data_IF_396858188496
#
_entry.id   IF_396858188496
#
_cell.length_a   1.000
_cell.length_b   1.000
_cell.length_c   1.000
_cell.angle_alpha   90.00
_cell.angle_beta   90.00
_cell.angle_gamma   90.00
#
_symmetry.space_group_name_H-M   'P 1'
#
loop_
_entity.id
_entity.type
_entity.pdbx_description
1 polymer ?
#
# COMPACT_ATOMS: atom_id res chain seq x y z
N UNK A 1 -34.93 5.97 13.25
CA UNK A 1 -33.56 5.94 12.75
C UNK A 1 -32.87 7.47 13.01
N UNK A 2 -31.78 7.59 14.09
CA UNK A 2 -31.58 8.64 14.39
C UNK A 2 -30.16 9.24 13.10
N UNK A 3 -30.40 10.65 13.66
CA UNK A 3 -29.02 11.59 12.31
C UNK A 3 -28.41 10.76 12.53
N UNK A 4 -27.13 10.52 13.61
CA UNK A 4 -25.97 9.51 13.68
C UNK A 4 -26.14 8.67 13.21
N UNK A 5 -26.80 7.38 13.03
CA UNK A 5 -27.21 6.42 12.21
C UNK A 5 -27.60 6.26 10.97
N UNK A 6 -28.05 7.10 10.40
CA UNK A 6 -28.26 7.26 9.23
C UNK A 6 -26.81 7.80 8.65
N UNK A 7 -26.05 8.48 8.94
CA UNK A 7 -25.36 8.93 8.82
C UNK A 7 -23.62 7.92 8.89
N UNK A 8 -23.88 7.29 9.80
CA UNK A 8 -22.85 5.90 9.60
C UNK A 8 -23.55 4.56 8.41
N UNK A 9 -24.35 4.40 8.56
CA UNK A 9 -25.10 4.03 7.66
C UNK A 9 -24.60 4.34 5.82
N UNK A 10 -24.61 5.74 5.78
CA UNK A 10 -24.09 6.23 4.33
C UNK A 10 -22.71 6.03 4.55
N UNK A 11 -21.72 6.21 5.56
CA UNK A 11 -20.82 5.62 5.53
C UNK A 11 -20.19 4.20 5.27
N UNK A 12 -21.13 3.44 5.79
CA UNK A 12 -20.89 1.99 5.31
C UNK A 12 -21.29 1.56 3.78
N UNK A 13 -22.02 2.09 3.49
CA UNK A 13 -22.31 1.97 1.98
C UNK A 13 -21.13 2.71 0.81
N UNK A 14 -21.03 3.90 1.24
CA UNK A 14 -19.64 4.33 0.64
C UNK A 14 -18.35 3.32 0.81
N UNK A 15 -18.24 2.48 2.25
CA UNK A 15 -16.93 1.99 2.53
C UNK A 15 -17.42 0.61 1.86
N UNK A 16 -18.61 -0.09 0.99
CA UNK A 16 -18.90 -1.31 0.52
C UNK A 16 -18.45 -0.97 -1.03
N UNK A 17 -18.89 0.11 -1.45
CA UNK A 17 -18.69 0.48 -2.31
C UNK A 17 -17.18 0.28 -2.96
N UNK A 18 -16.52 1.33 -2.23
CA UNK A 18 -14.76 1.54 -2.47
C UNK A 18 -14.07 0.09 -2.42
N UNK A 19 -14.85 -0.88 -1.01
CA UNK A 19 -14.45 -2.53 -1.07
C UNK A 19 -14.47 -3.00 -2.37
N UNK A 20 -15.72 -3.12 -3.37
CA UNK A 20 -16.14 -3.92 -4.14
C UNK A 20 -15.43 -3.26 -5.36
N UNK A 21 -15.19 -1.77 -5.35
CA UNK A 21 -14.05 -1.47 -6.43
C UNK A 21 -12.63 -2.14 -6.40
N UNK A 22 -12.11 -2.32 -5.06
CA UNK A 22 -11.06 -2.61 -4.72
C UNK A 22 -10.59 -4.09 -5.02
N UNK A 23 -11.68 -4.73 -4.66
CA UNK A 23 -11.97 -6.09 -4.44
C UNK A 23 -11.81 -6.97 -6.45
N UNK A 24 -12.63 -5.75 -7.14
CA UNK A 24 -12.92 -6.08 -8.84
C UNK A 24 -11.30 -4.51 -9.42
N UNK A 25 -10.57 -4.49 -8.85
CA UNK A 25 -9.16 -4.30 -9.41
C UNK A 25 -9.27 -3.00 -10.01
N UNK A 26 -10.45 -2.09 -9.49
CA UNK A 26 -11.01 -0.93 -9.91
C UNK A 26 -10.15 0.26 -8.79
N UNK A 27 -8.92 0.51 -9.31
CA UNK A 27 -8.00 0.82 -8.36
C UNK A 27 -7.94 2.74 -8.22
N UNK A 28 -8.32 3.14 -9.22
CA UNK A 28 -8.57 4.41 -9.10
C UNK A 28 -9.89 4.70 -8.50
N UNK A 29 -11.27 3.96 -8.46
CA UNK A 29 -12.45 4.27 -8.11
C UNK A 29 -12.58 3.73 -6.99
N UNK A 30 -12.08 2.82 -6.27
CA UNK A 30 -11.81 2.76 -4.97
C UNK A 30 -10.78 3.64 -4.38
N UNK A 31 -10.03 4.38 -4.57
CA UNK A 31 -8.83 5.05 -3.96
C UNK A 31 -9.63 6.53 -4.04
N UNK A 32 -10.58 6.56 -5.03
CA UNK A 32 -11.31 7.95 -4.51
C UNK A 32 -12.24 7.99 -3.59
N UNK A 33 -13.27 6.11 -3.79
CA UNK A 33 -14.47 6.26 -2.23
C UNK A 33 -13.22 6.50 -0.59
N UNK A 34 -12.66 5.70 -1.21
CA UNK A 34 -11.21 5.55 0.28
C UNK A 34 -11.05 7.40 0.51
N UNK A 35 -10.48 7.28 -0.18
CA UNK A 35 -10.59 9.11 0.47
C UNK A 35 -11.49 10.24 0.69
N UNK A 36 -12.61 10.02 -0.25
CA UNK A 36 -13.85 10.62 -0.05
C UNK A 36 -14.59 10.13 1.60
N UNK A 37 -14.45 9.20 2.01
CA UNK A 37 -15.07 8.72 2.81
C UNK A 37 -13.96 8.91 4.41
N UNK A 38 -12.53 8.69 4.26
CA UNK A 38 -11.97 9.47 5.01
C UNK A 38 -11.91 10.95 5.61
N UNK A 39 -11.76 11.78 4.56
CA UNK A 39 -11.97 13.27 4.61
C UNK A 39 -13.43 13.29 5.55
N UNK A 40 -14.66 12.83 4.86
CA UNK A 40 -16.07 13.11 5.62
C UNK A 40 -16.17 12.27 7.15
N UNK A 41 -15.20 10.74 7.75
CA UNK A 41 -14.37 10.80 8.68
C UNK A 41 -14.00 11.92 9.82
N UNK A 42 -12.82 12.36 8.98
CA UNK A 42 -12.14 13.52 9.61
C UNK A 42 -12.89 14.75 10.03
N UNK A 43 -13.49 15.14 9.09
CA UNK A 43 -14.90 16.32 8.97
C UNK A 43 -15.58 15.94 10.27
N UNK A 44 -16.02 15.07 10.63
CA UNK A 44 -17.00 14.42 11.84
C UNK A 44 -16.40 14.68 13.18
N UNK A 45 -15.08 14.73 12.95
CA UNK A 45 -13.95 14.86 14.41
C UNK A 45 -14.14 16.35 14.63
N UNK A 46 -13.92 17.41 13.87
CA UNK A 46 -13.62 18.29 14.78
C UNK A 46 -14.19 19.07 15.86
N UNK A 47 -13.95 19.83 16.77
CA UNK A 47 -14.36 20.16 17.95
C UNK A 47 -15.98 20.70 18.15
N UNK A 48 -16.37 21.25 17.08
CA UNK A 48 -17.66 21.89 17.09
C UNK A 48 -18.54 20.74 16.86
N UNK A 49 -18.32 19.73 16.49
CA UNK A 49 -19.40 18.44 16.18
C UNK A 49 -19.73 17.45 17.10
N UNK A 50 -20.58 17.39 17.78
CA UNK A 50 -21.05 17.10 19.18
C UNK A 50 -22.18 15.13 18.51
N UNK A 51 -22.07 15.14 17.66
CA UNK A 51 -22.62 13.97 17.23
C UNK A 51 -21.95 12.81 18.04
N UNK A 52 -20.65 12.94 17.94
CA UNK A 52 -20.31 11.53 18.00
C UNK A 52 -19.30 12.29 19.27
N UNK A 53 -19.07 10.75 20.15
CA UNK A 53 -18.30 10.71 21.62
C UNK A 53 -17.09 11.04 21.17
N UNK A 54 -15.96 11.38 22.13
CA UNK A 54 -14.38 11.68 22.13
C UNK A 54 -13.98 9.95 21.60
N UNK A 55 -14.03 8.77 22.40
CA UNK A 55 -14.34 7.38 22.21
C UNK A 55 -14.40 7.09 20.20
N UNK A 56 -15.37 7.33 20.07
CA UNK A 56 -16.03 7.05 18.72
C UNK A 56 -14.92 8.05 17.60
N UNK A 57 -14.96 9.54 17.92
CA UNK A 57 -14.02 10.29 17.04
C UNK A 57 -12.68 9.70 17.07
N UNK A 58 -11.97 9.17 18.05
CA UNK A 58 -10.79 8.76 18.17
C UNK A 58 -10.85 6.87 17.08
N UNK A 59 -11.82 6.29 17.47
CA UNK A 59 -12.10 5.12 15.97
C UNK A 59 -12.04 5.71 14.33
N UNK A 60 -13.25 6.86 14.60
CA UNK A 60 -12.91 7.83 13.39
C UNK A 60 -12.13 8.18 12.69
N UNK A 61 -11.17 8.87 13.55
CA UNK A 61 -9.55 9.07 13.00
C UNK A 61 -8.41 7.68 12.51
N UNK A 62 -8.39 6.88 13.19
CA UNK A 62 -8.06 5.64 13.35
C UNK A 62 -8.82 4.90 11.68
N UNK A 63 -10.06 4.72 11.76
CA UNK A 63 -10.25 4.33 10.44
C UNK A 63 -9.72 5.50 9.22
N UNK A 64 -9.86 6.58 9.40
CA UNK A 64 -9.71 7.44 8.33
C UNK A 64 -8.28 7.34 8.05
N UNK A 65 -7.25 7.52 9.11
CA UNK A 65 -5.90 6.68 8.70
C UNK A 65 -5.86 5.68 7.72
N UNK A 66 -6.13 4.87 8.03
CA UNK A 66 -6.34 3.26 7.14
C UNK A 66 -7.36 3.77 5.75
N UNK A 67 -7.90 4.35 5.74
CA UNK A 67 -8.83 4.43 4.21
C UNK A 67 -7.32 5.21 3.35
N UNK A 68 -7.19 6.39 3.83
CA UNK A 68 -6.06 7.05 3.53
C UNK A 68 -4.99 6.40 3.28
N UNK A 69 -4.40 6.03 3.82
CA UNK A 69 -3.16 4.89 3.29
C UNK A 69 -3.77 4.36 2.70
N UNK A 70 -4.78 3.09 2.41
CA UNK A 70 -4.69 2.49 1.26
C UNK A 70 -5.31 3.03 0.06
N UNK A 71 -6.27 4.65 0.42
CA UNK A 71 -5.96 5.02 -0.96
C UNK A 71 -4.87 5.83 -1.73
N UNK A 72 -4.01 5.63 -1.25
CA UNK A 72 -2.41 6.13 -1.61
C UNK A 72 -2.03 4.93 -2.10
N UNK A 73 -1.96 3.64 -1.25
CA UNK A 73 -1.38 2.40 -1.95
C UNK A 73 -2.15 2.31 -3.46
N UNK A 74 -3.16 2.26 -3.49
CA UNK A 74 -4.07 1.64 -4.48
C UNK A 74 -3.78 2.59 -5.84
N UNK A 75 -3.41 4.05 -5.15
CA UNK A 75 -2.93 4.75 -6.57
C UNK A 75 -1.06 4.56 -6.47
N UNK A 76 -0.48 4.09 -5.77
CA UNK A 76 0.95 4.25 -5.86
C UNK A 76 1.59 2.93 -6.73
N UNK A 77 2.81 3.01 -7.13
CA UNK A 77 2.70 2.11 -8.47
C UNK A 77 4.26 2.07 -7.72
N UNK A 78 4.48 2.12 -6.12
CA UNK A 78 5.63 1.43 -5.59
C UNK A 78 4.98 0.67 -4.14
N UNK A 79 5.82 -0.84 -3.92
CA UNK A 79 5.23 -1.39 -2.80
C UNK A 79 5.85 -1.02 -1.74
N UNK A 80 5.31 -1.16 -0.56
CA UNK A 80 5.72 -0.62 0.54
C UNK A 80 5.95 -1.86 1.61
N UNK A 81 6.76 -2.06 2.31
CA UNK A 81 6.84 -3.25 3.18
C UNK A 81 5.60 -2.95 4.84
N UNK A 82 5.57 -1.70 4.76
CA UNK A 82 4.09 -1.34 6.01
C UNK A 82 2.66 -1.39 5.65
N UNK A 83 2.46 -1.70 4.03
CA UNK A 83 1.08 -1.51 3.55
C UNK A 83 -0.11 -2.21 4.14
N UNK A 84 -1.17 -1.43 4.26
CA UNK A 84 -2.15 -1.44 4.59
C UNK A 84 -2.70 -2.44 3.45
N UNK A 85 -2.90 -3.74 3.61
CA UNK A 85 -3.68 -4.81 3.11
C UNK A 85 -5.08 -4.23 2.74
N UNK A 86 -5.68 -5.26 1.44
CA UNK A 86 -6.98 -5.40 1.23
C UNK A 86 -8.24 -5.91 2.86
N UNK A 87 -7.26 -7.08 3.29
CA UNK A 87 -7.89 -7.71 4.43
C UNK A 87 -7.85 -6.84 5.61
N UNK A 88 -7.04 -6.13 5.91
CA UNK A 88 -7.12 -4.87 6.84
C UNK A 88 -7.83 -3.98 6.60
N UNK A 89 -8.26 -3.60 5.44
CA UNK A 89 -9.31 -2.83 5.19
C UNK A 89 -10.95 -3.22 5.68
N UNK A 90 -11.13 -4.90 5.19
CA UNK A 90 -12.04 -5.66 5.73
C UNK A 90 -12.21 -5.47 7.21
N UNK A 91 -11.15 -5.45 8.12
CA UNK A 91 -11.28 -5.14 9.26
C UNK A 91 -11.64 -4.10 9.91
N UNK A 92 -10.96 -2.76 9.10
CA UNK A 92 -11.63 -1.28 9.24
C UNK A 92 -12.98 -1.72 9.12
N UNK A 93 -13.74 -1.60 8.04
CA UNK A 93 -14.88 -1.65 8.14
C UNK A 93 -15.84 -2.67 8.80
N UNK A 94 -15.15 -3.50 10.00
CA UNK A 94 -16.34 -4.08 10.71
C UNK A 94 -16.38 -3.21 11.99
N UNK A 95 -15.13 -2.29 12.08
CA UNK A 95 -14.81 -1.38 13.03
C UNK A 95 -16.38 -0.27 12.83
N UNK A 96 -16.22 0.26 11.48
CA UNK A 96 -17.00 1.58 11.17
C UNK A 96 -18.60 0.64 10.96
N UNK A 97 -18.93 -0.74 10.65
CA UNK A 97 -20.44 -0.96 10.97
C UNK A 97 -20.47 -1.06 12.74
N UNK A 98 -20.01 -1.38 13.16
CA UNK A 98 -20.04 -1.45 14.70
C UNK A 98 -19.61 0.28 15.52
N UNK A 99 -19.50 0.94 14.86
CA UNK A 99 -19.56 2.41 15.51
C UNK A 99 -20.33 3.18 16.49
N UNK A 100 -21.57 2.70 15.81
CA UNK A 100 -23.08 3.07 16.93
C UNK A 100 -23.30 2.43 18.11
N UNK A 101 -22.74 1.04 18.34
CA UNK A 101 -22.83 0.24 19.53
C UNK A 101 -21.92 0.25 20.10
N UNK A 102 -20.48 0.52 19.44
CA UNK A 102 -19.34 0.56 20.63
C UNK A 102 -18.14 -0.44 19.87
N UNK A 103 -16.88 0.28 20.02
CA UNK A 103 -16.07 -1.26 19.60
C UNK A 103 -15.29 -1.53 20.89
N UNK A 104 -15.56 -2.69 21.09
CA UNK A 104 -14.78 -3.16 22.86
C UNK A 104 -13.09 -3.93 22.54
N UNK A 105 -12.58 -4.05 21.18
CA UNK A 105 -11.35 -4.73 20.85
C UNK A 105 -10.66 -4.23 20.30
N UNK A 106 -9.30 -4.39 20.27
CA UNK A 106 -8.17 -3.20 20.07
C UNK A 106 -8.60 -3.35 18.81
N UNK A 107 -8.22 -1.61 18.16
CA UNK A 107 -8.11 -1.36 16.99
C UNK A 107 -7.06 -2.54 15.94
N UNK A 108 -7.88 -2.76 14.88
CA UNK A 108 -7.18 -4.30 14.34
C UNK A 108 -6.42 -3.67 13.17
N UNK A 109 -5.39 -2.52 13.17
CA UNK A 109 -4.23 -2.28 12.17
C UNK A 109 -3.84 -1.14 13.23
N UNK A 110 -2.41 -2.10 12.56
CA UNK A 110 -1.30 -0.82 13.28
C UNK A 110 -1.33 0.57 12.20
N UNK A 111 -1.20 1.53 13.33
CA UNK A 111 -1.13 2.89 12.56
C UNK A 111 -0.26 4.02 13.38
N UNK A 112 0.70 4.07 12.57
CA UNK A 112 1.51 4.77 13.14
C UNK A 112 1.05 6.30 13.76
N UNK A 113 1.17 6.25 15.08
CA UNK A 113 0.76 7.92 15.18
C UNK A 113 1.26 9.12 15.06
N UNK A 114 0.78 10.17 14.49
CA UNK A 114 1.54 11.09 13.52
C UNK A 114 2.35 11.99 14.50
N UNK A 115 3.82 11.61 14.24
CA UNK A 115 4.13 12.28 15.66
C UNK A 115 4.46 13.88 15.32
N UNK A 116 3.63 13.96 16.51
CA UNK A 116 3.66 15.90 16.75
C UNK A 116 4.33 16.26 17.13
N UNK A 117 5.54 16.76 15.90
CA UNK A 117 6.79 17.69 16.02
C UNK A 117 6.32 18.88 16.37
N UNK A 118 5.99 19.30 17.34
CA UNK A 118 6.03 20.76 17.99
C UNK A 118 7.52 21.33 17.73
N UNK A 119 7.93 22.65 17.03
CA UNK A 119 8.66 23.39 17.14
C UNK A 119 9.18 24.12 16.37
N UNK A 120 9.10 25.30 16.28
CA UNK A 120 9.57 26.56 15.48
C UNK A 120 9.26 26.98 14.23
N UNK A 121 8.66 28.60 14.28
CA UNK A 121 8.64 29.11 13.23
C UNK A 121 10.21 29.73 12.96
N UNK A 122 10.48 29.90 11.69
CA UNK A 122 11.44 30.76 11.10
C UNK A 122 11.45 30.86 10.05
N UNK A 123 10.73 32.56 9.52
CA UNK A 123 10.65 32.97 8.29
C UNK A 123 11.76 33.43 7.46
N UNK A 124 11.94 33.60 6.51
CA UNK A 124 12.29 34.83 5.23
C UNK A 124 14.27 33.97 5.06
N UNK A 125 14.62 33.83 3.67
CA UNK A 125 15.76 33.83 3.14
C UNK A 125 15.87 33.43 1.32
N UNK A 126 15.25 33.89 0.79
CA UNK A 126 15.70 33.98 -0.29
C UNK A 126 16.93 33.42 -0.95
N UNK A 127 17.09 33.36 -2.49
CA UNK A 127 18.44 32.90 -3.28
C UNK A 127 18.38 31.26 -3.50
N UNK A 128 18.02 31.40 -4.72
CA UNK A 128 18.57 30.60 -6.01
C UNK A 128 19.55 28.76 -5.86
N UNK A 129 18.28 27.95 -5.89
CA UNK A 129 19.29 26.98 -6.51
C UNK A 129 18.37 26.08 -7.00
N UNK A 130 18.10 25.63 -8.35
CA UNK A 130 17.71 24.48 -9.67
C UNK A 130 16.51 23.49 -8.59
N UNK A 131 15.45 23.58 -9.56
CA UNK A 131 14.59 22.45 -9.44
C UNK A 131 15.70 21.32 -9.75
N UNK A 132 15.20 20.10 -8.85
CA UNK A 132 15.64 18.83 -8.95
C UNK A 132 14.93 17.71 -8.47
N UNK A 133 14.06 17.59 -9.57
CA UNK A 133 12.88 16.43 -9.79
C UNK A 133 14.17 15.31 -9.92
N UNK A 134 13.81 14.47 -8.38
CA UNK A 134 14.38 12.99 -8.49
C UNK A 134 14.00 12.03 -9.29
N UNK A 135 14.55 12.03 -10.52
CA UNK A 135 14.32 11.02 -11.36
C UNK A 135 14.80 9.62 -10.71
N UNK A 136 13.09 8.99 -10.58
CA UNK A 136 12.79 7.47 -9.97
C UNK A 136 12.96 7.02 -11.38
N UNK A 137 13.48 6.92 -12.12
CA UNK A 137 13.65 5.97 -13.43
C UNK A 137 14.94 5.82 -13.61
N UNK A 138 15.52 4.85 -13.15
CA UNK A 138 17.09 4.68 -13.44
C UNK A 138 17.90 3.38 -13.05
N UNK A 139 17.21 2.50 -11.88
CA UNK A 139 17.99 1.56 -11.68
C UNK A 139 17.27 1.09 -10.52
N UNK A 140 16.88 -0.81 -10.65
CA UNK A 140 16.35 -1.16 -9.93
C UNK A 140 17.24 -1.46 -8.75
N UNK A 141 16.20 -2.42 -7.62
CA UNK A 141 16.51 -2.32 -6.19
C UNK A 141 17.44 -3.80 -6.13
N UNK A 142 17.58 -5.00 -7.39
CA UNK A 142 18.06 -6.26 -7.17
C UNK A 142 19.49 -6.10 -6.53
N UNK A 143 19.98 -7.19 -5.71
CA UNK A 143 20.57 -7.79 -4.49
C UNK A 143 21.74 -8.70 -5.10
N UNK A 144 23.16 -8.28 -4.40
CA UNK A 144 24.11 -9.19 -5.14
C UNK A 144 23.64 -10.45 -4.29
N UNK A 145 24.81 -11.51 -5.24
CA UNK A 145 24.42 -12.76 -5.47
C UNK A 145 25.16 -13.23 -3.37
N UNK A 146 24.08 -14.12 -2.82
CA UNK A 146 24.93 -14.27 -1.15
C UNK A 146 25.79 -14.79 -1.49
N UNK A 147 26.66 -14.95 0.27
CA UNK A 147 27.75 -15.72 0.13
C UNK A 147 27.76 -17.31 0.12
N UNK A 148 28.95 -17.58 -0.63
CA UNK A 148 28.99 -19.52 -0.56
C UNK A 148 28.60 -19.98 0.87
N UNK A 149 28.01 -21.29 0.97
CA UNK A 149 28.23 -21.45 2.25
C UNK A 149 27.91 -23.35 2.00
N UNK A 150 28.98 -24.31 2.68
CA UNK A 150 28.99 -25.39 2.28
C UNK A 150 27.95 -26.37 2.90
N UNK A 151 27.34 -27.17 2.02
CA UNK A 151 25.69 -28.29 2.10
C UNK A 151 25.15 -27.18 1.61
N UNK A 152 25.00 -25.55 1.33
CA UNK A 152 23.49 -25.18 0.61
C UNK A 152 23.89 -24.39 -0.38
N UNK A 153 22.74 -24.43 -1.42
CA UNK A 153 22.58 -24.38 -2.71
C UNK A 153 21.89 -22.90 -2.78
N UNK A 154 22.42 -22.15 -3.43
CA UNK A 154 21.94 -20.88 -4.13
C UNK A 154 21.32 -20.82 -5.20
N UNK A 155 19.84 -19.86 -5.37
CA UNK A 155 18.75 -20.12 -6.93
C UNK A 155 18.88 -18.66 -7.17
N UNK A 156 19.12 -18.74 -8.47
CA UNK A 156 19.03 -18.01 -9.69
C UNK A 156 17.75 -17.71 -10.13
N UNK A 157 17.13 -16.80 -11.05
CA UNK A 157 15.86 -17.08 -11.61
C UNK A 157 16.09 -15.98 -12.75
N UNK A 158 16.27 -16.42 -13.83
CA UNK A 158 16.88 -15.36 -14.58
C UNK A 158 15.11 -15.33 -15.58
N UNK A 159 14.92 -13.80 -15.58
CA UNK A 159 13.92 -13.75 -16.39
C UNK A 159 13.94 -13.25 -17.57
N UNK A 160 13.81 -13.63 -18.88
CA UNK A 160 13.87 -13.55 -20.25
C UNK A 160 13.04 -12.54 -20.78
N UNK A 161 12.10 -13.36 -20.80
CA UNK A 161 10.45 -11.96 -21.36
C UNK A 161 9.09 -12.65 -20.70
N UNK A 162 8.46 -11.59 -20.82
CA UNK A 162 7.00 -11.92 -20.58
C UNK A 162 6.06 -11.21 -21.75
N UNK A 163 4.89 -12.30 -21.97
CA UNK A 163 4.15 -12.14 -23.18
C UNK A 163 2.61 -11.34 -22.87
N UNK A 164 2.53 -10.63 -22.97
CA UNK A 164 1.14 -9.66 -22.77
C UNK A 164 0.69 -9.47 -24.06
N UNK A 165 -0.72 -9.67 -24.20
CA UNK A 165 -1.83 -9.15 -25.38
C UNK A 165 -1.66 -7.97 -26.02
N UNK A 166 -1.00 -7.00 -25.38
CA UNK A 166 -1.16 -5.85 -25.06
C UNK A 166 0.36 -5.17 -24.81
N UNK A 167 1.11 -5.70 -24.99
CA UNK A 167 2.55 -5.52 -24.28
C UNK A 167 3.22 -4.06 -24.69
N UNK A 168 2.98 -3.59 -25.83
CA UNK A 168 3.34 -2.14 -26.39
C UNK A 168 2.63 -1.27 -25.37
N UNK A 169 1.56 -0.87 -24.90
CA UNK A 169 1.09 -0.14 -23.85
C UNK A 169 1.79 0.15 -22.77
N UNK A 170 2.36 -1.15 -22.10
CA UNK A 170 3.49 -0.61 -21.06
C UNK A 170 4.75 0.22 -21.09
N UNK A 171 4.45 1.21 -20.55
CA UNK A 171 5.46 2.36 -20.51
C UNK A 171 6.64 2.18 -19.28
N UNK A 172 8.20 2.10 -19.50
CA UNK A 172 8.88 1.56 -18.08
C UNK A 172 8.52 0.29 -17.37
N UNK A 173 8.13 -1.07 -18.01
CA UNK A 173 7.92 -2.00 -17.39
C UNK A 173 9.23 -2.13 -16.80
N UNK A 174 9.14 -3.26 -14.96
CA UNK A 174 10.17 -3.74 -14.86
C UNK A 174 9.33 -5.31 -14.12
N UNK A 175 9.84 -6.03 -12.94
CA UNK A 175 9.49 -7.03 -12.37
C UNK A 175 9.72 -6.80 -11.09
N UNK A 176 8.61 -6.94 -9.90
CA UNK A 176 9.15 -7.10 -8.68
C UNK A 176 9.28 -8.99 -8.34
N UNK A 177 10.32 -9.44 -7.74
CA UNK A 177 10.48 -10.70 -7.25
C UNK A 177 10.36 -10.57 -5.97
N UNK A 178 9.58 -11.28 -5.12
CA UNK A 178 9.42 -11.88 -4.11
C UNK A 178 9.37 -13.42 -3.47
N UNK A 179 9.99 -13.67 -2.57
CA UNK A 179 9.83 -15.01 -2.15
C UNK A 179 8.57 -15.18 -0.96
N UNK A 180 7.74 -15.92 -1.07
CA UNK A 180 6.94 -15.39 0.12
C UNK A 180 6.77 -17.39 0.53
N UNK A 181 6.18 -16.90 2.06
CA UNK A 181 5.83 -18.33 2.51
C UNK A 181 4.14 -19.10 2.61
N UNK A 182 4.14 -20.11 2.69
CA UNK A 182 2.39 -20.92 2.94
C UNK A 182 1.53 -19.00 3.06
N UNK A 183 2.06 -18.96 3.93
CA UNK A 183 0.89 -17.14 4.77
C UNK A 183 0.49 -15.88 4.04
N UNK A 184 1.80 -16.03 2.66
CA UNK A 184 2.21 -14.85 2.02
C UNK A 184 3.26 -13.62 2.33
N UNK A 185 3.90 -14.30 3.52
CA UNK A 185 4.83 -13.13 4.56
C UNK A 185 5.91 -13.55 3.16
N UNK A 186 6.37 -12.33 3.13
CA UNK A 186 8.04 -12.12 2.41
C UNK A 186 9.10 -12.50 3.02
N UNK A 187 9.80 -13.90 3.25
CA UNK A 187 11.14 -14.37 3.60
C UNK A 187 11.96 -14.10 3.32
N UNK A 188 12.29 -13.16 2.44
CA UNK A 188 13.42 -12.22 1.57
C UNK A 188 12.74 -11.00 1.10
N UNK A 189 13.83 -10.14 1.08
CA UNK A 189 13.16 -8.75 0.84
C UNK A 189 13.13 -8.60 -0.65
N UNK A 190 12.25 -7.94 -0.80
CA UNK A 190 11.62 -8.16 -2.94
C UNK A 190 12.45 -7.28 -3.58
N UNK A 191 13.15 -7.65 -4.46
CA UNK A 191 13.71 -7.19 -5.36
C UNK A 191 13.11 -6.91 -6.70
N UNK A 192 13.12 -5.56 -7.41
CA UNK A 192 13.03 -5.16 -8.58
C UNK A 192 14.23 -5.07 -9.99
N UNK A 193 13.72 -5.42 -10.88
CA UNK A 193 14.50 -4.98 -11.93
C UNK A 193 14.80 -3.85 -12.61
N UNK A 194 15.68 -3.59 -13.28
CA UNK A 194 15.79 -2.42 -14.45
C UNK A 194 14.69 -2.53 -14.76
N UNK A 195 13.87 -0.94 -14.92
CA UNK A 195 12.83 -1.15 -16.30
C UNK A 195 13.13 -1.68 -17.43
N UNK A 196 12.27 -2.04 -18.62
CA UNK A 196 12.50 -2.60 -20.05
C UNK A 196 11.51 -2.28 -20.68
N UNK A 197 12.33 -1.18 -21.96
CA UNK A 197 11.35 -1.26 -23.01
C UNK A 197 11.46 -2.05 -24.34
N UNK A 198 12.14 -3.01 -23.88
CA UNK A 198 12.43 -3.79 -25.35
C UNK A 198 11.37 -4.85 -25.60
N UNK A 199 10.69 -4.08 -26.15
CA UNK A 199 9.10 -4.99 -26.84
C UNK A 199 9.76 -5.09 -28.23
N UNK A 200 8.97 -6.71 -28.41
CA UNK A 200 9.02 -7.39 -29.26
C UNK A 200 7.41 -7.88 -29.89
N UNK A 201 6.36 -7.36 -30.89
CA UNK A 201 5.34 -7.84 -30.59
C UNK A 201 4.74 -7.47 -29.47
N UNK A 202 3.97 -9.34 -28.96
CA UNK A 202 3.48 -9.46 -27.94
C UNK A 202 4.79 -9.85 -26.37
N UNK A 203 5.44 -9.58 -27.17
CA UNK A 203 6.34 -9.76 -25.51
C UNK A 203 7.11 -8.47 -25.39
N UNK A 204 8.05 -8.36 -23.64
CA UNK A 204 8.79 -7.74 -23.56
C UNK A 204 9.89 -7.91 -22.83
N UNK A 205 10.90 -8.10 -23.44
CA UNK A 205 12.13 -8.65 -22.97
C UNK A 205 13.30 -8.11 -22.26
N UNK A 206 13.65 -9.15 -21.23
CA UNK A 206 14.39 -8.37 -19.90
C UNK A 206 15.83 -8.65 -19.90
N UNK A 207 16.17 -10.18 -20.17
CA UNK A 207 17.31 -10.66 -19.94
C UNK A 207 18.43 -10.33 -18.30
N UNK A 208 17.51 -10.34 -17.25
CA UNK A 208 17.86 -10.04 -15.99
C UNK A 208 17.91 -11.59 -15.06
N UNK A 209 19.18 -11.63 -14.55
CA UNK A 209 19.34 -12.87 -13.40
C UNK A 209 18.68 -11.93 -12.27
N UNK A 210 18.16 -12.46 -11.21
CA UNK A 210 17.90 -12.18 -10.21
C UNK A 210 17.71 -13.18 -8.93
N UNK A 211 18.77 -12.96 -7.92
CA UNK A 211 19.72 -13.83 -7.00
C UNK A 211 18.91 -13.78 -5.80
N UNK A 212 17.88 -15.06 -5.48
CA UNK A 212 17.22 -15.40 -4.34
C UNK A 212 17.64 -15.25 -2.81
N UNK A 213 17.58 -13.93 -2.33
CA UNK A 213 18.45 -14.01 -0.79
C UNK A 213 18.18 -14.62 0.07
N UNK A 214 18.09 -16.36 0.07
CA UNK A 214 18.42 -17.29 0.88
C UNK A 214 18.81 -18.64 0.52
N UNK A 215 19.21 -19.33 0.77
CA UNK A 215 19.46 -20.21 0.15
C UNK A 215 18.49 -21.86 0.31
N UNK A 216 18.06 -22.24 -0.63
CA UNK A 216 17.02 -22.84 -0.68
C UNK A 216 16.14 -24.06 0.60
N UNK A 217 17.55 -24.48 1.10
CA UNK A 217 17.07 -25.47 1.88
C UNK A 217 16.54 -24.95 3.32
N UNK A 218 17.30 -23.32 3.38
CA UNK A 218 16.77 -22.75 4.43
C UNK A 218 15.33 -22.11 4.20
N UNK A 219 14.68 -21.66 3.24
CA UNK A 219 13.50 -21.77 2.59
C UNK A 219 12.14 -22.46 3.62
N UNK A 220 11.28 -21.92 4.10
CA UNK A 220 10.59 -22.41 4.53
C UNK A 220 9.54 -23.02 3.56
N UNK A 221 9.13 -24.54 4.71
CA UNK A 221 8.10 -25.50 3.29
C UNK A 221 7.07 -24.57 2.89
N UNK A 222 5.71 -24.63 1.49
CA UNK A 222 4.79 -23.91 1.23
C UNK A 222 5.46 -22.91 0.53
#
# INVERSE_FOLDING_TARGET
>A
MTEKSRTINQWYVSFEKGKDFDSWGQLVEAAEEYSRLARDLKKHCALGNKMFQEEQKKLMLKMSACFEKRSKILLSTQARDDEISFDDIKKVGEVLRNLNVGWNGPFPVRIEEPKTSDTDVTEYGDENGTEHVSSVAEGGSLLPRIPFEEGYHRLVVRINQIGLKDAHVYINPFFTVSVKDANGVNVTPAQDTTTSNRVNGKFINFDTDVEIQKPIEKLPRG
#
